data_IF_945879012565
#
_entry.id   IF_945879012565
#
_cell.length_a   1.000
_cell.length_b   1.000
_cell.length_c   1.000
_cell.angle_alpha   90.00
_cell.angle_beta   90.00
_cell.angle_gamma   90.00
#
_symmetry.space_group_name_H-M   'P 1'
#
loop_
_entity.id
_entity.type
_entity.pdbx_description
1 polymer ?
#
# COMPACT_ATOMS: atom_id res chain seq x y z
N UNK A 1 11.42 -51.11 -17.20
CA UNK A 1 11.48 -50.79 -15.72
C UNK A 1 12.80 -49.95 -15.56
N UNK A 2 12.46 -48.66 -14.79
CA UNK A 2 12.80 -47.61 -14.63
C UNK A 2 12.84 -47.08 -13.77
N UNK A 3 13.02 -47.92 -12.15
CA UNK A 3 12.55 -47.33 -10.80
C UNK A 3 13.63 -46.38 -10.24
N UNK A 4 12.90 -44.85 -9.99
CA UNK A 4 14.10 -43.47 -9.54
C UNK A 4 14.00 -44.10 -8.29
N UNK A 5 15.22 -43.91 -7.84
CA UNK A 5 15.27 -43.92 -5.79
C UNK A 5 15.73 -42.23 -5.64
N UNK A 6 14.46 -41.71 -5.21
CA UNK A 6 14.64 -40.10 -4.91
C UNK A 6 13.40 -39.94 -3.64
N UNK A 7 12.88 -41.10 -3.05
CA UNK A 7 12.26 -40.28 -2.25
C UNK A 7 12.47 -40.91 -0.79
N UNK A 8 13.51 -41.74 -0.71
CA UNK A 8 13.98 -41.74 0.95
C UNK A 8 14.81 -41.22 1.35
N UNK A 9 15.77 -40.18 0.69
CA UNK A 9 16.22 -39.14 1.20
C UNK A 9 16.08 -37.77 2.10
N UNK A 10 14.26 -37.39 1.89
CA UNK A 10 13.88 -36.59 2.45
C UNK A 10 13.15 -36.57 3.34
N UNK A 11 12.80 -37.91 3.79
CA UNK A 11 12.46 -38.29 5.35
C UNK A 11 13.35 -37.99 6.19
N UNK A 12 14.77 -38.59 6.02
CA UNK A 12 15.85 -39.01 7.29
C UNK A 12 16.12 -37.33 7.82
N UNK A 13 16.14 -36.53 7.11
CA UNK A 13 16.56 -34.62 7.07
C UNK A 13 15.56 -34.04 8.23
N UNK A 14 14.04 -34.55 8.27
CA UNK A 14 13.08 -34.15 8.79
C UNK A 14 13.53 -35.00 10.35
N UNK A 15 13.79 -35.90 10.63
CA UNK A 15 13.79 -36.63 11.77
C UNK A 15 15.15 -36.06 12.67
N UNK A 16 16.10 -35.73 12.26
CA UNK A 16 17.55 -35.30 12.56
C UNK A 16 17.16 -33.68 13.17
N UNK A 17 16.56 -32.97 12.69
CA UNK A 17 16.24 -31.53 12.79
C UNK A 17 15.58 -31.44 13.84
N UNK A 18 14.45 -32.71 14.08
CA UNK A 18 13.45 -32.60 14.93
C UNK A 18 14.24 -33.37 16.18
N UNK A 19 15.15 -34.01 16.26
CA UNK A 19 15.90 -34.79 17.58
C UNK A 19 16.95 -33.84 17.76
N UNK A 20 17.48 -32.13 17.47
CA UNK A 20 18.14 -31.77 17.88
C UNK A 20 17.79 -30.57 18.49
N UNK A 21 15.97 -30.23 18.16
CA UNK A 21 15.35 -29.20 18.43
C UNK A 21 14.62 -29.98 19.81
N UNK A 22 14.72 -31.31 20.15
CA UNK A 22 13.79 -31.79 21.59
C UNK A 22 15.70 -31.75 22.38
N UNK A 23 16.80 -31.56 22.18
CA UNK A 23 17.52 -31.73 22.91
C UNK A 23 18.21 -30.30 23.25
N UNK A 24 18.03 -29.32 22.62
CA UNK A 24 18.24 -27.70 22.47
C UNK A 24 16.82 -27.18 23.22
N UNK A 25 15.46 -27.22 23.24
CA UNK A 25 14.83 -26.95 23.62
C UNK A 25 14.52 -26.65 25.57
N UNK A 26 14.63 -27.85 25.97
CA UNK A 26 14.83 -27.94 27.51
C UNK A 26 16.15 -26.72 27.99
N UNK A 27 17.56 -26.52 27.05
CA UNK A 27 18.41 -25.53 27.67
C UNK A 27 17.96 -24.35 27.11
N UNK A 28 16.91 -24.26 26.36
CA UNK A 28 16.49 -22.68 25.80
C UNK A 28 15.54 -22.35 26.51
N UNK A 29 14.81 -23.71 27.07
CA UNK A 29 13.27 -22.84 28.31
C UNK A 29 13.80 -22.64 29.54
N UNK A 30 14.94 -23.32 29.88
CA UNK A 30 15.83 -23.38 31.63
C UNK A 30 16.16 -22.08 31.33
N UNK A 31 16.53 -21.31 30.33
CA UNK A 31 17.55 -20.35 30.20
C UNK A 31 16.45 -19.12 29.55
N UNK A 32 15.24 -19.01 29.52
CA UNK A 32 14.40 -18.30 28.99
C UNK A 32 14.22 -17.36 30.27
N UNK A 33 13.67 -18.01 31.40
CA UNK A 33 13.51 -16.54 32.26
C UNK A 33 15.01 -15.49 32.89
N UNK A 34 16.37 -16.23 32.79
CA UNK A 34 17.74 -15.71 32.74
C UNK A 34 17.55 -14.66 31.69
N UNK A 35 17.60 -15.02 30.19
CA UNK A 35 17.04 -14.44 28.96
C UNK A 35 16.35 -12.81 29.29
N UNK A 36 15.34 -13.13 29.65
CA UNK A 36 14.12 -12.45 29.78
C UNK A 36 14.60 -11.56 31.09
N UNK A 37 15.05 -11.54 32.03
CA UNK A 37 15.76 -10.42 32.68
C UNK A 37 16.71 -9.72 32.73
N UNK A 38 17.65 -10.49 31.56
CA UNK A 38 19.12 -10.04 31.14
C UNK A 38 18.97 -9.14 30.16
N UNK A 39 17.66 -9.27 29.40
CA UNK A 39 17.87 -8.84 27.78
C UNK A 39 17.10 -7.24 27.46
N UNK A 40 16.69 -6.55 28.71
CA UNK A 40 16.52 -5.22 28.51
C UNK A 40 17.70 -4.75 28.89
N UNK A 41 18.89 -5.06 29.81
CA UNK A 41 20.15 -4.96 29.74
C UNK A 41 21.42 -5.14 28.81
N UNK A 42 20.85 -5.85 28.39
CA UNK A 42 21.91 -6.66 27.04
C UNK A 42 21.20 -6.77 25.32
N UNK A 43 19.96 -5.45 25.52
CA UNK A 43 19.55 -5.00 23.91
C UNK A 43 20.23 -4.06 23.60
N UNK A 44 20.87 -3.15 24.37
CA UNK A 44 22.13 -2.29 23.81
C UNK A 44 23.04 -2.65 23.37
N UNK A 45 23.58 -4.03 24.26
CA UNK A 45 24.82 -4.25 23.65
C UNK A 45 25.25 -5.30 22.48
N UNK A 46 23.91 -6.03 22.75
CA UNK A 46 23.20 -6.68 21.76
C UNK A 46 23.05 -5.70 20.16
N UNK A 47 22.36 -4.76 20.54
CA UNK A 47 22.58 -3.58 18.75
C UNK A 47 23.70 -3.04 18.42
N UNK A 48 24.84 -2.97 19.01
CA UNK A 48 26.38 -2.47 19.27
C UNK A 48 26.81 -3.71 18.16
N UNK A 49 27.09 -4.55 18.72
CA UNK A 49 28.24 -6.04 18.44
C UNK A 49 27.69 -6.79 17.46
N UNK A 50 28.62 -6.66 16.23
CA UNK A 50 28.32 -7.19 14.80
C UNK A 50 28.67 -8.61 15.30
N UNK A 51 28.33 -9.38 14.11
CA UNK A 51 28.29 -10.68 14.18
C UNK A 51 29.88 -10.76 14.29
N UNK A 52 30.87 -10.47 13.55
CA UNK A 52 32.25 -10.16 13.58
C UNK A 52 32.55 -10.07 15.24
N UNK A 53 31.83 -9.16 15.80
CA UNK A 53 32.21 -8.65 17.47
C UNK A 53 32.04 -10.13 18.23
N UNK A 54 31.02 -10.56 17.99
CA UNK A 54 30.84 -11.57 18.93
C UNK A 54 31.66 -13.10 18.86
N UNK A 55 31.89 -13.18 17.32
CA UNK A 55 33.38 -14.22 16.80
C UNK A 55 34.12 -14.37 17.35
N UNK A 56 34.70 -12.29 17.71
CA UNK A 56 36.02 -11.98 18.14
C UNK A 56 36.05 -12.15 19.59
N UNK A 57 34.61 -11.90 20.21
CA UNK A 57 34.31 -11.72 21.76
C UNK A 57 34.62 -13.42 22.38
N UNK A 58 33.98 -14.45 21.61
CA UNK A 58 33.80 -15.97 21.96
C UNK A 58 35.40 -16.48 21.69
N UNK A 59 36.17 -16.04 20.20
CA UNK A 59 37.79 -16.26 20.42
C UNK A 59 38.59 -15.83 21.68
N UNK A 60 38.38 -14.62 21.63
CA UNK A 60 38.90 -13.70 22.82
C UNK A 60 39.49 -14.87 23.99
N UNK A 61 37.79 -14.95 24.59
CA UNK A 61 37.51 -15.63 25.70
C UNK A 61 37.62 -17.46 25.91
N UNK A 62 37.86 -18.35 24.28
CA UNK A 62 37.93 -19.05 24.47
C UNK A 62 39.56 -19.21 24.44
N UNK A 63 40.64 -18.13 23.81
CA UNK A 63 41.86 -17.80 24.00
C UNK A 63 42.45 -17.48 25.35
N UNK A 64 41.91 -16.69 26.00
CA UNK A 64 42.28 -16.63 27.22
C UNK A 64 41.68 -18.18 28.47
N UNK A 65 41.29 -18.94 28.23
CA UNK A 65 40.28 -20.31 29.42
C UNK A 65 41.67 -20.82 28.58
N UNK A 66 42.08 -21.60 27.36
CA UNK A 66 42.95 -21.99 26.62
C UNK A 66 44.23 -21.99 26.95
N UNK A 67 44.83 -20.82 27.00
CA UNK A 67 45.93 -19.69 26.95
C UNK A 67 46.41 -20.38 28.60
N UNK A 68 45.57 -19.92 29.28
CA UNK A 68 45.37 -19.93 31.17
C UNK A 68 46.01 -21.63 31.66
N UNK A 69 45.01 -22.40 31.18
CA UNK A 69 44.75 -23.79 31.23
C UNK A 69 46.19 -24.42 30.80
N UNK A 70 46.24 -24.42 29.49
CA UNK A 70 47.26 -25.39 29.22
C UNK A 70 48.86 -24.10 28.94
N UNK A 71 48.50 -23.02 30.12
CA UNK A 71 49.78 -22.62 29.88
C UNK A 71 50.81 -22.02 28.79
N UNK A 72 50.22 -21.91 27.52
CA UNK A 72 50.82 -21.81 26.03
C UNK A 72 51.00 -20.38 25.97
N UNK A 73 52.32 -19.57 25.97
CA UNK A 73 52.40 -18.68 25.88
C UNK A 73 51.95 -17.67 24.50
N UNK A 74 51.91 -18.29 23.37
CA UNK A 74 51.02 -17.50 22.05
C UNK A 74 49.87 -17.34 22.32
N UNK A 75 49.30 -18.68 22.74
CA UNK A 75 47.65 -18.27 22.99
C UNK A 75 46.92 -17.29 23.58
N UNK A 76 48.27 -16.75 25.01
CA UNK A 76 48.22 -15.86 25.88
C UNK A 76 47.87 -14.63 25.13
N UNK A 77 48.94 -14.48 24.71
CA UNK A 77 49.06 -12.88 23.51
C UNK A 77 48.53 -13.02 22.30
N UNK A 78 47.95 -14.47 22.00
CA UNK A 78 46.65 -14.34 21.06
C UNK A 78 45.03 -13.47 21.66
N UNK A 79 45.05 -13.74 23.19
CA UNK A 79 44.24 -13.14 23.55
C UNK A 79 44.34 -12.01 23.85
N UNK A 80 45.15 -11.30 24.81
CA UNK A 80 45.31 -9.99 25.00
C UNK A 80 45.47 -9.13 23.76
N UNK A 81 45.90 -9.39 22.59
CA UNK A 81 45.43 -8.47 21.14
C UNK A 81 44.44 -8.20 20.95
N UNK A 82 43.16 -9.98 20.97
CA UNK A 82 41.94 -9.80 20.64
C UNK A 82 41.32 -8.55 21.85
N UNK A 83 41.63 -8.63 23.13
CA UNK A 83 41.28 -7.98 24.23
C UNK A 83 41.29 -6.22 23.83
N UNK A 84 42.50 -6.18 23.31
CA UNK A 84 42.82 -4.57 22.85
C UNK A 84 42.41 -4.09 22.05
N UNK A 85 41.95 -5.15 21.24
CA UNK A 85 41.23 -4.83 19.86
C UNK A 85 39.60 -4.62 20.32
N UNK A 86 39.05 -5.07 21.12
CA UNK A 86 37.76 -4.96 21.41
C UNK A 86 37.66 -3.70 22.87
N UNK A 87 38.55 -3.46 23.21
CA UNK A 87 39.11 -2.00 24.31
C UNK A 87 38.49 -1.24 23.47
N UNK A 88 39.90 -0.71 22.06
CA UNK A 88 40.07 0.11 21.26
C UNK A 88 38.70 0.13 20.80
N UNK A 89 38.07 -0.64 20.16
CA UNK A 89 36.97 -0.73 19.17
C UNK A 89 35.59 -0.31 20.68
N UNK A 90 35.30 -0.24 21.99
CA UNK A 90 34.95 0.09 22.55
C UNK A 90 34.98 1.56 22.95
N UNK A 91 36.18 2.19 23.14
CA UNK A 91 36.02 3.40 23.30
C UNK A 91 36.20 4.50 22.04
N UNK A 92 36.58 3.74 20.70
CA UNK A 92 36.07 4.95 19.39
C UNK A 92 34.33 4.95 19.31
N UNK A 93 33.66 3.89 20.06
CA UNK A 93 32.25 3.96 19.53
C UNK A 93 31.54 4.74 21.05
N UNK A 94 32.48 4.76 22.04
CA UNK A 94 31.86 5.36 23.14
C UNK A 94 31.80 6.69 22.91
N UNK A 95 30.93 7.17 23.66
CA UNK A 95 30.32 8.44 23.29
C UNK A 95 29.36 9.06 23.93
N UNK A 96 28.83 10.51 24.11
CA UNK A 96 27.16 10.76 23.96
C UNK A 96 27.20 11.99 23.21
N UNK A 97 27.13 12.12 21.88
CA UNK A 97 26.95 12.82 20.98
C UNK A 97 25.39 13.27 21.42
N UNK A 98 24.85 14.28 21.65
CA UNK A 98 23.77 14.72 21.47
C UNK A 98 23.23 15.68 20.53
N UNK A 99 22.49 15.25 19.23
CA UNK A 99 21.88 15.87 18.43
C UNK A 99 20.65 16.38 18.00
N UNK A 100 20.20 17.56 17.71
CA UNK A 100 19.04 17.39 17.34
C UNK A 100 18.72 17.86 16.07
N UNK A 101 17.87 16.59 15.19
CA UNK A 101 18.54 15.65 14.41
C UNK A 101 16.69 16.39 13.40
N UNK A 102 16.55 16.91 12.66
CA UNK A 102 14.96 16.81 11.54
C UNK A 102 15.29 16.11 9.99
N UNK A 103 13.79 15.76 10.17
CA UNK A 103 13.94 15.33 8.81
C UNK A 103 12.77 16.33 8.79
N UNK A 104 13.01 16.90 7.06
CA UNK A 104 11.53 17.35 6.81
C UNK A 104 10.98 17.57 4.98
N UNK A 105 10.05 16.68 5.08
CA UNK A 105 9.74 16.26 3.37
C UNK A 105 8.84 17.84 2.77
N UNK A 106 9.59 18.32 1.56
CA UNK A 106 8.28 19.55 1.13
C UNK A 106 7.01 18.89 1.10
N UNK A 107 7.14 17.90 0.98
CA UNK A 107 5.50 17.00 0.81
C UNK A 107 5.68 15.81 0.92
N UNK A 108 4.45 15.50 1.44
CA UNK A 108 4.41 13.65 1.78
C UNK A 108 3.71 13.21 1.01
N UNK A 109 2.92 14.14 0.06
CA UNK A 109 2.26 13.33 -0.98
C UNK A 109 2.86 13.74 -2.47
N UNK A 110 2.81 12.95 -3.54
CA UNK A 110 3.70 13.21 -4.85
C UNK A 110 2.77 12.29 -5.71
N UNK A 111 2.61 13.00 -7.16
CA UNK A 111 2.60 11.98 -8.61
C UNK A 111 3.51 11.66 -8.95
N UNK A 112 3.85 9.92 -9.46
CA UNK A 112 4.50 9.50 -10.21
C UNK A 112 5.22 10.65 -10.87
N UNK A 113 6.43 10.78 -11.04
CA UNK A 113 7.57 11.52 -12.12
C UNK A 113 7.61 12.89 -11.44
N UNK A 114 6.51 13.71 -10.47
CA UNK A 114 7.25 14.58 -10.05
C UNK A 114 8.51 14.37 -8.86
N UNK A 115 9.15 15.25 -9.00
CA UNK A 115 10.16 15.23 -7.70
C UNK A 115 9.89 15.24 -6.05
N UNK A 116 10.32 14.08 -5.54
CA UNK A 116 10.20 14.52 -4.18
C UNK A 116 11.29 14.58 -3.75
N UNK A 117 11.37 15.97 -2.60
CA UNK A 117 12.56 16.39 -2.17
C UNK A 117 12.34 16.49 -0.53
N UNK A 118 13.17 16.55 0.33
CA UNK A 118 13.32 15.93 1.53
C UNK A 118 14.75 16.99 1.99
N UNK A 119 14.91 17.46 3.33
CA UNK A 119 16.13 17.95 3.98
C UNK A 119 16.50 16.86 5.21
N UNK A 120 17.49 17.23 5.69
CA UNK A 120 18.08 16.41 7.16
C UNK A 120 19.05 17.63 7.15
N UNK A 121 18.72 17.98 8.78
CA UNK A 121 18.81 19.61 9.09
C UNK A 121 19.42 18.61 10.89
N UNK A 122 21.06 18.99 11.14
CA UNK A 122 21.60 18.47 11.94
C UNK A 122 22.24 19.38 12.91
N UNK A 123 21.78 19.62 13.79
CA UNK A 123 21.90 21.22 14.64
C UNK A 123 22.87 20.67 15.93
N UNK A 124 23.95 20.94 16.20
CA UNK A 124 24.69 21.03 17.58
C UNK A 124 23.95 21.96 18.51
N UNK A 125 23.30 21.34 19.57
CA UNK A 125 22.34 21.99 20.81
C UNK A 125 23.42 22.69 21.55
N UNK A 126 24.76 21.81 21.78
CA UNK A 126 25.79 22.61 22.47
C UNK A 126 26.67 23.69 22.80
N UNK A 127 27.33 24.35 23.56
CA UNK A 127 28.73 25.32 23.66
C UNK A 127 29.48 25.10 22.65
N UNK A 128 29.78 23.46 23.13
CA UNK A 128 31.09 22.87 22.59
C UNK A 128 31.02 22.03 21.00
N UNK A 129 32.05 22.60 20.33
CA UNK A 129 32.27 21.58 18.93
C UNK A 129 32.25 20.22 18.72
N UNK A 130 31.47 19.71 17.73
CA UNK A 130 31.04 18.36 18.04
C UNK A 130 31.69 17.84 16.94
N UNK A 131 32.28 16.89 16.72
CA UNK A 131 33.25 16.17 15.57
C UNK A 131 32.26 15.93 14.83
N UNK A 132 33.22 15.24 13.55
CA UNK A 132 32.33 15.02 12.41
C UNK A 132 31.84 13.65 12.70
N UNK A 133 30.41 13.58 11.88
CA UNK A 133 30.19 12.09 12.21
C UNK A 133 29.01 12.13 10.60
N UNK A 134 28.21 10.74 10.70
CA UNK A 134 27.78 10.23 9.58
C UNK A 134 25.99 10.12 9.88
N UNK A 135 25.44 10.41 9.44
CA UNK A 135 23.68 9.89 9.03
C UNK A 135 23.50 9.53 8.02
N UNK A 136 22.79 8.31 8.34
CA UNK A 136 22.20 7.36 7.47
C UNK A 136 20.86 7.80 7.81
N UNK A 137 19.94 7.48 6.33
CA UNK A 137 18.31 7.97 6.15
C UNK A 137 18.17 6.51 5.41
N UNK A 138 17.21 5.89 5.73
CA UNK A 138 16.81 4.78 5.30
C UNK A 138 15.56 5.43 4.45
N UNK A 139 15.70 5.05 3.09
CA UNK A 139 14.46 5.88 2.34
C UNK A 139 13.89 4.70 1.33
N UNK A 140 12.81 3.80 1.77
CA UNK A 140 12.54 2.81 1.12
C UNK A 140 13.33 1.45 1.22
N UNK A 141 13.69 0.87 0.17
CA UNK A 141 14.87 -0.24 0.30
C UNK A 141 16.05 0.54 0.33
N UNK A 142 16.49 1.64 -0.25
CA UNK A 142 17.39 2.34 -0.63
C UNK A 142 18.11 2.95 1.04
N UNK A 143 19.45 3.37 0.81
CA UNK A 143 19.92 4.12 2.37
C UNK A 143 20.59 5.03 1.52
N UNK A 144 20.42 6.47 2.16
CA UNK A 144 20.80 7.70 2.19
C UNK A 144 22.38 7.90 3.06
N UNK A 145 23.42 8.57 2.65
CA UNK A 145 24.69 8.74 3.88
C UNK A 145 25.25 10.43 3.77
N UNK A 146 24.30 10.79 4.83
CA UNK A 146 24.86 12.24 4.67
C UNK A 146 26.48 12.35 5.87
N UNK A 147 27.48 13.11 5.54
CA UNK A 147 28.66 13.18 6.00
C UNK A 147 27.94 14.86 6.37
N UNK A 148 28.24 14.64 7.89
CA UNK A 148 27.96 16.02 8.82
C UNK A 148 29.78 16.34 9.32
N UNK A 149 29.89 17.80 9.07
CA UNK A 149 31.23 18.21 8.99
C UNK A 149 31.10 18.07 10.84
N UNK A 150 32.45 19.39 11.27
CA UNK A 150 32.46 19.40 12.40
C UNK A 150 31.99 20.63 12.95
N UNK A 151 31.26 20.42 13.66
CA UNK A 151 29.67 21.89 13.98
C UNK A 151 30.45 22.29 15.05
N UNK A 152 30.32 23.58 14.83
CA UNK A 152 30.58 24.64 16.34
C UNK A 152 29.21 24.75 16.93
N UNK A 153 29.32 25.23 18.26
CA UNK A 153 28.39 25.23 19.03
C UNK A 153 27.12 26.15 18.64
N UNK A 154 25.62 25.63 18.42
CA UNK A 154 24.78 26.16 18.44
C UNK A 154 24.67 25.94 16.46
N UNK A 155 25.90 25.63 15.85
CA UNK A 155 25.53 25.98 14.45
C UNK A 155 24.79 24.31 13.83
N UNK A 156 24.09 24.85 12.84
CA UNK A 156 23.16 23.73 12.35
C UNK A 156 24.04 23.23 10.68
N UNK A 157 24.20 22.13 9.75
CA UNK A 157 24.23 21.73 8.83
C UNK A 157 23.34 20.93 8.38
N UNK A 158 23.04 21.82 6.95
CA UNK A 158 21.66 21.13 5.77
C UNK A 158 22.17 20.18 4.97
N UNK A 159 21.38 18.99 4.41
CA UNK A 159 22.12 18.43 3.43
C UNK A 159 20.36 18.36 2.90
N UNK A 160 19.83 18.15 1.53
CA UNK A 160 19.29 18.00 0.53
C UNK A 160 19.33 16.53 -0.09
N UNK A 161 18.30 15.82 -0.16
CA UNK A 161 18.06 14.37 -1.01
C UNK A 161 16.69 14.74 -1.75
N UNK A 162 16.92 13.81 -2.65
CA UNK A 162 15.73 13.51 -3.64
C UNK A 162 15.29 11.85 -3.82
N UNK A 163 14.20 11.59 -3.38
CA UNK A 163 13.41 10.43 -3.56
C UNK A 163 13.24 10.02 -5.18
N UNK A 164 13.08 8.98 -5.66
CA UNK A 164 12.68 8.59 -7.11
C UNK A 164 11.56 8.04 -6.80
N UNK A 165 10.97 8.77 -7.53
CA UNK A 165 9.28 8.30 -7.68
C UNK A 165 8.42 7.54 -8.99
N UNK A 166 9.49 6.74 -9.39
CA UNK A 166 9.26 6.26 -10.87
C UNK A 166 8.18 5.56 -11.20
N UNK A 167 7.69 4.78 -9.86
CA UNK A 167 6.65 4.06 -9.67
C UNK A 167 5.81 4.25 -8.47
N UNK A 168 4.19 4.00 -8.17
CA UNK A 168 3.79 4.34 -7.25
C UNK A 168 3.83 3.37 -5.99
N UNK A 169 3.93 4.02 -5.02
CA UNK A 169 4.77 3.47 -4.01
C UNK A 169 4.13 4.45 -2.50
N UNK A 170 3.82 3.50 -1.22
CA UNK A 170 4.32 4.00 -0.38
C UNK A 170 5.60 4.01 0.24
N UNK A 171 6.48 4.67 0.64
CA UNK A 171 7.50 4.70 0.80
C UNK A 171 8.58 5.12 1.90
N UNK A 172 8.41 4.36 3.13
CA UNK A 172 8.84 5.01 4.52
C UNK A 172 10.20 5.43 4.29
N UNK A 173 10.58 6.93 4.46
CA UNK A 173 11.37 7.91 5.00
C UNK A 173 11.71 8.00 6.30
N UNK A 174 13.23 7.27 6.99
CA UNK A 174 13.79 7.43 8.39
C UNK A 174 13.43 6.19 8.96
N UNK A 175 13.95 5.95 10.16
CA UNK A 175 14.14 7.55 10.90
C UNK A 175 15.42 7.89 10.39
N UNK A 176 16.07 8.78 10.78
CA UNK A 176 17.57 9.17 10.28
C UNK A 176 18.02 9.17 11.68
N UNK A 177 19.56 8.01 11.46
CA UNK A 177 20.10 7.52 12.59
C UNK A 177 21.80 8.08 12.21
N UNK A 178 22.21 8.13 13.49
CA UNK A 178 23.86 8.77 13.62
C UNK A 178 24.11 7.00 13.78
N UNK A 179 25.47 7.01 12.68
CA UNK A 179 25.92 5.74 13.12
C UNK A 179 27.35 6.07 13.44
N UNK A 180 28.16 4.96 14.63
CA UNK A 180 29.57 5.02 14.90
C UNK A 180 29.83 3.72 14.65
N UNK A 181 30.83 3.27 14.07
CA UNK A 181 31.39 2.10 13.91
C UNK A 181 33.07 2.00 14.01
N UNK A 182 34.12 0.78 14.50
CA UNK A 182 35.19 0.71 14.64
C UNK A 182 35.56 0.42 13.53
N UNK A 183 36.45 0.51 12.94
CA UNK A 183 37.73 0.63 11.69
C UNK A 183 37.36 -1.09 11.96
N UNK A 184 37.64 -1.96 12.48
CA UNK A 184 37.37 -3.52 12.80
C UNK A 184 36.12 -3.96 12.46
N UNK A 185 35.08 -3.13 12.23
CA UNK A 185 33.82 -3.55 12.55
C UNK A 185 33.06 -4.42 13.44
N UNK A 186 33.94 -4.29 14.62
CA UNK A 186 33.77 -5.15 15.61
C UNK A 186 32.39 -4.90 16.33
N UNK A 187 32.29 -3.36 16.53
CA UNK A 187 31.36 -2.48 17.35
C UNK A 187 30.55 -1.26 16.41
N UNK A 188 29.01 -1.27 16.42
CA UNK A 188 28.75 -0.49 15.28
C UNK A 188 27.26 0.05 16.30
N UNK A 189 27.29 0.92 16.70
CA UNK A 189 26.46 1.71 17.45
C UNK A 189 25.77 2.53 16.61
N UNK A 190 24.00 2.42 16.41
CA UNK A 190 23.19 3.34 15.45
C UNK A 190 22.59 4.09 17.01
N UNK A 191 22.23 5.35 17.08
CA UNK A 191 21.44 6.25 17.51
C UNK A 191 19.95 6.79 16.62
N UNK A 192 18.96 6.40 16.68
CA UNK A 192 17.85 7.28 15.93
C UNK A 192 17.44 8.65 16.23
N UNK A 193 16.87 8.97 15.86
CA UNK A 193 16.93 10.72 16.32
C UNK A 193 15.44 11.34 15.48
N UNK A 194 15.27 10.48 14.38
CA UNK A 194 13.60 11.54 14.17
C UNK A 194 12.60 9.93 14.14
N UNK A 195 11.61 10.36 14.19
CA UNK A 195 10.60 8.80 13.48
C UNK A 195 10.48 8.90 12.13
N UNK A 196 9.50 7.58 11.57
CA UNK A 196 9.36 7.20 9.99
C UNK A 196 8.60 7.83 9.54
N UNK A 197 8.72 8.46 8.45
CA UNK A 197 7.10 9.29 7.65
C UNK A 197 7.10 8.78 6.37
N UNK A 198 5.70 8.53 6.18
CA UNK A 198 5.54 7.65 4.50
C UNK A 198 5.32 8.58 4.00
N UNK A 199 6.19 8.71 2.43
CA UNK A 199 5.70 9.37 1.54
C UNK A 199 5.24 8.75 0.32
N UNK A 200 4.07 8.97 0.19
CA UNK A 200 2.51 8.61 -0.84
C UNK A 200 3.09 9.18 -2.26
N UNK A 201 3.52 8.21 -3.15
CA UNK A 201 3.68 8.54 -4.43
C UNK A 201 2.43 7.55 -5.27
N UNK A 202 1.60 8.59 -5.61
CA UNK A 202 -0.13 8.76 -5.83
C UNK A 202 -0.03 8.04 -7.62
N UNK A 203 -1.04 7.57 -8.16
CA UNK A 203 -0.69 7.21 -9.79
C UNK A 203 -1.22 8.50 -10.08
N UNK A 204 -0.96 8.29 -11.92
CA UNK A 204 -1.37 9.55 -12.38
C UNK A 204 -2.58 9.33 -12.80
N UNK A 205 -3.44 10.23 -12.35
CA UNK A 205 -4.62 10.72 -12.85
C UNK A 205 -5.04 11.42 -13.85
N UNK A 206 -6.26 11.57 -14.66
CA UNK A 206 -6.74 11.97 -15.73
C UNK A 206 -8.46 12.21 -15.35
N UNK A 207 -8.47 13.82 -15.45
CA UNK A 207 -10.38 14.51 -15.94
C UNK A 207 -10.94 13.74 -16.51
N UNK A 208 -12.04 13.63 -16.27
CA UNK A 208 -12.69 13.01 -17.54
C UNK A 208 -13.98 14.54 -17.43
N UNK A 209 -13.48 14.87 -18.72
CA UNK A 209 -14.13 16.12 -19.06
C UNK A 209 -15.04 16.37 -20.20
N UNK A 210 -16.44 15.85 -19.91
CA UNK A 210 -17.58 16.19 -20.28
C UNK A 210 -19.24 16.40 -19.84
N UNK A 211 -19.59 17.66 -19.88
CA UNK A 211 -20.70 17.98 -19.61
C UNK A 211 -20.66 18.00 -17.97
N UNK A 212 -21.21 19.26 -17.58
CA UNK A 212 -21.32 20.22 -16.50
C UNK A 212 -22.39 19.41 -15.26
N UNK A 213 -23.12 18.06 -16.11
CA UNK A 213 -24.20 17.42 -15.15
C UNK A 213 -24.43 15.68 -15.59
N UNK A 214 -23.00 14.84 -15.39
CA UNK A 214 -23.13 13.67 -14.97
C UNK A 214 -22.84 12.58 -15.80
N UNK A 215 -21.61 12.12 -15.75
CA UNK A 215 -20.64 11.43 -16.34
C UNK A 215 -21.47 10.01 -15.59
N UNK A 216 -21.63 10.12 -14.49
CA UNK A 216 -22.67 9.04 -13.75
C UNK A 216 -23.37 8.53 -13.99
N UNK A 217 -24.25 9.79 -15.07
CA UNK A 217 -25.51 9.58 -15.43
C UNK A 217 -25.58 9.13 -16.95
N UNK A 218 -24.57 9.41 -17.29
CA UNK A 218 -24.22 9.25 -18.68
C UNK A 218 -23.84 7.66 -18.85
N UNK A 219 -23.30 7.46 -18.07
CA UNK A 219 -22.94 5.72 -17.40
C UNK A 219 -24.26 5.19 -17.19
N UNK A 220 -25.19 5.36 -16.51
CA UNK A 220 -26.85 4.69 -16.02
C UNK A 220 -27.43 4.60 -17.26
N UNK A 221 -27.05 5.74 -18.93
CA UNK A 221 -27.73 5.43 -19.69
C UNK A 221 -29.43 6.37 -18.81
N UNK A 222 -29.66 6.77 -19.90
CA UNK A 222 -31.20 7.43 -20.09
C UNK A 222 -31.78 6.26 -19.06
N UNK A 223 -32.36 6.92 -17.80
CA UNK A 223 -32.82 6.21 -16.57
C UNK A 223 -34.42 5.57 -17.34
N UNK A 224 -34.61 4.30 -17.77
CA UNK A 224 -35.66 4.30 -17.33
C UNK A 224 -36.10 5.10 -15.85
N UNK A 225 -36.95 6.08 -16.21
CA UNK A 225 -37.54 6.69 -14.54
C UNK A 225 -38.56 5.32 -14.28
N UNK A 226 -37.87 4.55 -13.36
CA UNK A 226 -38.48 3.72 -12.56
C UNK A 226 -39.53 4.56 -11.63
N UNK A 227 -40.50 4.66 -11.71
CA UNK A 227 -41.89 5.50 -11.32
C UNK A 227 -42.08 4.23 -10.45
N UNK A 228 -41.72 5.06 -9.18
CA UNK A 228 -42.27 4.17 -8.16
C UNK A 228 -42.94 5.05 -7.04
N UNK A 229 -44.05 4.44 -6.85
CA UNK A 229 -45.03 5.20 -5.93
C UNK A 229 -44.73 5.10 -4.63
N UNK A 230 -43.62 5.51 -3.96
CA UNK A 230 -42.97 5.39 -2.70
C UNK A 230 -41.77 6.27 -2.88
N UNK A 231 -41.95 7.88 -1.38
CA UNK A 231 -40.83 8.92 -1.20
C UNK A 231 -39.46 8.69 -2.13
N UNK A 232 -38.97 9.79 -2.35
CA UNK A 232 -38.57 11.13 -2.18
C UNK A 232 -38.23 11.92 -3.28
N UNK A 233 -39.43 12.61 -3.72
CA UNK A 233 -39.39 14.35 -4.63
C UNK A 233 -40.53 14.50 -5.10
N UNK A 234 -41.19 15.18 -5.27
CA UNK A 234 -42.65 14.98 -6.49
C UNK A 234 -42.21 15.71 -7.46
N UNK A 235 -42.58 14.58 -8.22
CA UNK A 235 -42.21 14.64 -10.08
C UNK A 235 -43.64 15.38 -10.68
N UNK A 236 -44.55 14.83 -10.98
CA UNK A 236 -46.10 14.99 -11.44
C UNK A 236 -47.03 14.55 -10.78
N UNK A 237 -48.16 14.89 -11.39
CA UNK A 237 -49.48 14.32 -10.85
C UNK A 237 -50.04 13.82 -11.62
N UNK A 238 -50.47 12.76 -11.83
CA UNK A 238 -51.01 11.31 -12.85
C UNK A 238 -52.60 10.74 -12.44
N UNK A 239 -53.34 10.52 -12.98
CA UNK A 239 -54.77 9.74 -12.86
C UNK A 239 -54.18 8.63 -12.07
N UNK A 240 -55.21 8.10 -10.82
CA UNK A 240 -55.14 7.48 -9.86
C UNK A 240 -55.62 5.94 -10.83
N UNK A 241 -54.98 4.78 -10.27
CA UNK A 241 -54.99 3.75 -11.01
C UNK A 241 -55.58 2.70 -9.90
N UNK A 242 -56.52 1.54 -10.17
CA UNK A 242 -56.63 0.81 -9.02
C UNK A 242 -55.27 0.05 -8.56
N UNK A 243 -54.61 0.26 -7.13
CA UNK A 243 -53.70 -0.55 -6.66
C UNK A 243 -52.78 0.71 -6.42
N UNK A 244 -53.29 1.59 -6.50
CA UNK A 244 -52.47 2.91 -5.93
C UNK A 244 -52.75 3.21 -4.55
N UNK A 245 -51.67 3.55 -3.73
CA UNK A 245 -52.22 3.94 -2.50
C UNK A 245 -52.94 5.29 -2.34
N UNK A 246 -53.86 5.35 -1.76
CA UNK A 246 -54.94 6.44 -1.49
C UNK A 246 -53.81 7.43 -0.73
N UNK A 247 -53.04 7.07 0.48
CA UNK A 247 -52.14 8.32 1.10
C UNK A 247 -51.73 9.59 0.38
N UNK A 248 -51.49 8.45 -1.21
CA UNK A 248 -50.44 9.51 -2.14
C UNK A 248 -51.55 10.65 -2.61
N UNK A 249 -52.97 10.66 -2.97
CA UNK A 249 -54.17 11.28 -3.44
C UNK A 249 -53.53 12.35 -3.04
N UNK A 250 -53.57 13.29 -4.20
CA UNK A 250 -53.27 15.10 -4.18
C UNK A 250 -55.15 15.59 -4.11
N UNK A 251 -55.69 15.74 -2.77
CA UNK A 251 -56.61 16.34 -2.84
C UNK A 251 -57.17 17.48 -3.43
N UNK A 252 -56.21 18.13 -3.47
CA UNK A 252 -56.53 19.57 -4.12
C UNK A 252 -56.72 19.60 -5.45
N UNK A 253 -55.33 18.60 -6.17
CA UNK A 253 -56.00 18.58 -7.89
C UNK A 253 -57.11 17.51 -8.15
N UNK A 254 -57.40 16.59 -7.38
CA UNK A 254 -58.70 16.01 -7.55
C UNK A 254 -60.17 17.16 -7.26
N UNK A 255 -59.87 17.92 -5.98
CA UNK A 255 -61.17 18.73 -6.33
C UNK A 255 -60.90 19.35 -7.59
N UNK A 256 -60.49 19.76 -8.37
CA UNK A 256 -60.82 20.67 -9.06
C UNK A 256 -60.83 19.98 -10.72
N UNK A 257 -59.85 19.08 -10.53
CA UNK A 257 -60.29 17.93 -11.87
C UNK A 257 -61.60 17.24 -12.13
N UNK A 258 -62.29 16.86 -10.74
CA UNK A 258 -63.29 15.81 -10.98
C UNK A 258 -62.59 14.48 -10.55
N UNK A 259 -61.46 14.21 -10.73
CA UNK A 259 -60.47 12.58 -10.99
C UNK A 259 -59.78 12.34 -9.54
N UNK A 260 -59.31 11.78 -9.61
CA UNK A 260 -58.44 10.96 -8.57
C UNK A 260 -57.25 11.38 -9.16
N UNK A 261 -56.51 12.14 -8.21
CA UNK A 261 -55.22 12.15 -9.07
C UNK A 261 -54.24 11.88 -8.03
N UNK A 262 -53.37 10.72 -8.26
CA UNK A 262 -52.07 10.49 -7.15
C UNK A 262 -50.58 11.47 -7.54
N UNK A 263 -49.43 11.57 -6.55
CA UNK A 263 -48.60 12.25 -6.34
C UNK A 263 -47.68 10.96 -6.86
N UNK A 264 -46.97 11.24 -7.80
CA UNK A 264 -46.09 10.67 -8.45
C UNK A 264 -44.51 10.83 -7.72
N UNK A 265 -44.05 10.30 -7.15
CA UNK A 265 -42.53 10.27 -6.56
C UNK A 265 -41.50 9.74 -7.29
N UNK A 266 -40.48 11.10 -8.21
CA UNK A 266 -39.30 10.18 -8.21
C UNK A 266 -38.34 9.84 -7.36
N UNK A 267 -37.69 8.31 -7.29
CA UNK A 267 -36.97 7.79 -6.50
C UNK A 267 -35.46 8.58 -6.80
N UNK A 268 -35.12 9.60 -6.33
CA UNK A 268 -33.91 10.24 -6.08
C UNK A 268 -32.79 8.63 -6.09
N UNK A 269 -33.13 7.96 -6.75
CA UNK A 269 -31.59 6.85 -6.88
C UNK A 269 -30.07 7.78 -7.12
N UNK A 270 -29.44 7.99 -5.91
CA UNK A 270 -28.11 8.59 -5.91
C UNK A 270 -27.32 7.82 -6.63
N UNK A 271 -26.66 8.48 -7.83
CA UNK A 271 -26.12 7.77 -9.09
C UNK A 271 -24.86 7.47 -7.57
N UNK A 272 -24.29 6.13 -8.09
CA UNK A 272 -23.55 5.36 -7.04
C UNK A 272 -22.31 4.73 -8.00
N UNK A 273 -20.80 5.08 -7.56
CA UNK A 273 -19.89 4.61 -8.89
C UNK A 273 -19.27 3.10 -7.62
N UNK A 274 -19.57 2.12 -8.29
CA UNK A 274 -18.59 1.05 -7.39
C UNK A 274 -17.44 0.77 -8.77
N UNK A 275 -16.30 1.26 -8.46
CA UNK A 275 -15.39 0.48 -9.88
C UNK A 275 -14.47 -0.63 -8.42
N UNK A 276 -14.26 -2.17 -8.76
CA UNK A 276 -13.78 -2.77 -8.75
C UNK A 276 -12.09 -3.13 -8.97
N UNK A 277 -11.39 -3.39 -8.68
CA UNK A 277 -9.98 -3.54 -8.90
C UNK A 277 -9.59 -4.84 -9.11
N UNK A 278 -9.30 -5.48 -9.37
CA UNK A 278 -8.21 -6.69 -9.59
C UNK A 278 -7.09 -6.22 -9.38
N UNK A 279 -6.66 -6.80 -8.51
CA UNK A 279 -5.42 -7.03 -7.81
C UNK A 279 -4.62 -8.22 -7.69
N UNK A 280 -4.80 -9.30 -8.77
CA UNK A 280 -4.58 -10.54 -9.07
C UNK A 280 -3.42 -10.63 -9.99
N UNK A 281 -2.49 -10.84 -9.94
CA UNK A 281 -0.99 -11.29 -10.90
C UNK A 281 -1.27 -11.67 -11.95
N UNK A 282 -2.08 -13.09 -11.82
CA UNK A 282 -2.45 -13.35 -13.02
C UNK A 282 -3.11 -12.70 -14.33
N UNK A 283 -3.97 -11.78 -13.80
CA UNK A 283 -5.50 -10.93 -14.40
C UNK A 283 -4.39 -10.18 -15.15
N UNK A 284 -3.14 -9.74 -15.32
CA UNK A 284 -2.13 -8.96 -16.16
C UNK A 284 -1.23 -9.50 -16.69
N UNK A 285 -0.79 -9.02 -17.96
CA UNK A 285 0.23 -9.52 -18.51
C UNK A 285 1.69 -8.98 -18.40
N UNK A 286 1.56 -7.45 -17.82
CA UNK A 286 2.54 -7.17 -17.02
C UNK A 286 2.84 -5.93 -16.16
N UNK A 287 3.37 -5.70 -15.05
CA UNK A 287 3.13 -4.57 -14.20
C UNK A 287 2.06 -2.92 -14.96
N UNK A 288 3.07 -3.19 -16.36
CA UNK A 288 2.33 -1.58 -16.81
C UNK A 288 0.67 -1.96 -16.64
N UNK A 289 0.31 -2.58 -17.08
CA UNK A 289 -1.65 -3.12 -17.23
C UNK A 289 -1.82 -2.69 -15.92
N UNK A 290 -0.95 -3.46 -14.81
CA UNK A 290 -1.96 -3.24 -13.83
C UNK A 290 -1.59 -1.33 -13.14
N UNK A 291 -0.40 -0.72 -13.31
CA UNK A 291 -0.06 0.53 -13.54
C UNK A 291 -1.43 1.51 -13.92
N UNK A 292 -1.86 1.30 -15.20
CA UNK A 292 -2.85 1.66 -15.98
C UNK A 292 -3.92 1.78 -15.30
N UNK A 293 -4.15 0.30 -14.93
CA UNK A 293 -5.79 -0.32 -14.13
C UNK A 293 -5.85 0.48 -12.66
N UNK A 294 -4.72 1.14 -12.13
CA UNK A 294 -5.16 1.22 -10.45
C UNK A 294 -5.04 2.94 -10.88
N UNK A 295 -4.14 3.61 -12.32
CA UNK A 295 -4.48 5.10 -12.70
C UNK A 295 -6.04 5.15 -13.14
N UNK A 296 -6.56 4.24 -13.95
CA UNK A 296 -8.09 4.40 -14.44
C UNK A 296 -8.89 4.31 -13.29
N UNK A 297 -8.34 3.16 -12.21
CA UNK A 297 -9.43 3.55 -11.06
C UNK A 297 -9.50 4.60 -10.11
N UNK A 298 -8.34 5.22 -10.05
CA UNK A 298 -8.30 6.53 -9.24
C UNK A 298 -8.67 7.91 -10.31
N UNK A 299 -8.89 8.07 -11.47
CA UNK A 299 -8.96 8.89 -12.38
C UNK A 299 -11.17 8.61 -12.46
N UNK A 300 -11.37 7.45 -12.43
CA UNK A 300 -12.77 6.98 -11.89
C UNK A 300 -13.39 7.56 -10.92
N UNK A 301 -12.70 7.02 -10.01
CA UNK A 301 -13.03 7.48 -8.50
C UNK A 301 -13.23 9.36 -7.96
N UNK A 302 -11.86 9.67 -8.24
CA UNK A 302 -12.03 10.99 -8.67
C UNK A 302 -13.05 12.14 -9.11
N UNK A 303 -13.20 11.36 -10.42
CA UNK A 303 -14.62 11.37 -11.13
C UNK A 303 -15.81 11.92 -10.14
N UNK A 304 -16.00 10.65 -9.73
CA UNK A 304 -17.06 10.20 -8.57
C UNK A 304 -17.15 11.17 -7.59
N UNK A 305 -16.03 11.03 -7.07
CA UNK A 305 -15.85 12.37 -5.75
C UNK A 305 -16.22 13.96 -6.15
N UNK A 306 -15.47 14.06 -7.27
CA UNK A 306 -16.20 15.60 -7.61
C UNK A 306 -17.27 15.89 -8.22
N UNK A 307 -18.36 14.98 -8.06
CA UNK A 307 -19.22 14.96 -8.66
C UNK A 307 -20.12 15.11 -7.36
N UNK A 308 -19.71 14.81 -6.66
CA UNK A 308 -20.43 14.50 -4.80
C UNK A 308 -21.51 13.43 -4.84
N UNK A 309 -20.65 12.07 -6.16
CA UNK A 309 -21.59 11.06 -5.99
C UNK A 309 -21.22 10.42 -5.40
N UNK A 310 -21.81 8.96 -4.82
CA UNK A 310 -21.48 8.02 -4.12
C UNK A 310 -20.66 7.30 -4.48
N UNK A 311 -19.26 6.65 -4.01
CA UNK A 311 -18.13 5.82 -4.66
C UNK A 311 -18.25 4.94 -3.48
N UNK A 312 -17.74 3.26 -4.24
CA UNK A 312 -17.30 2.14 -3.31
C UNK A 312 -16.22 1.61 -4.44
N UNK A 313 -14.86 1.90 -4.06
CA UNK A 313 -14.25 1.12 -4.31
C UNK A 313 -13.42 -0.36 -3.32
N UNK A 314 -13.40 -1.19 -4.61
CA UNK A 314 -12.91 -2.26 -4.39
C UNK A 314 -12.18 -3.14 -4.83
N UNK A 315 -10.92 -4.02 -3.87
CA UNK A 315 -10.04 -4.24 -4.74
C UNK A 315 -9.82 -5.82 -3.83
N UNK A 316 -8.97 -6.96 -4.46
CA UNK A 316 -8.88 -8.27 -3.68
C UNK A 316 -8.50 -7.79 -2.15
N UNK A 317 -7.89 -6.71 -1.62
CA UNK A 317 -6.92 -6.31 -0.18
C UNK A 317 -8.64 -6.06 0.59
N UNK A 318 -9.45 -5.52 0.03
CA UNK A 318 -11.25 -5.05 0.60
C UNK A 318 -11.11 -3.69 -0.08
N UNK A 319 -11.84 -2.63 0.79
CA UNK A 319 -12.57 -1.30 0.48
C UNK A 319 -11.29 -0.69 0.49
N UNK A 320 -11.54 -0.07 -0.20
CA UNK A 320 -10.61 1.43 -0.49
C UNK A 320 -11.62 2.40 -0.28
N UNK A 321 -10.64 3.53 0.44
CA UNK A 321 -11.46 4.80 1.13
C UNK A 321 -12.15 5.73 -0.04
N UNK A 322 -12.85 5.79 -0.31
CA UNK A 322 -13.17 6.47 -1.50
C UNK A 322 -13.81 7.96 -1.16
N UNK A 323 -13.98 7.96 0.41
CA UNK A 323 -14.56 9.37 1.02
C UNK A 323 -13.92 10.59 0.68
N UNK A 324 -12.78 10.62 0.19
CA UNK A 324 -11.55 12.05 0.05
C UNK A 324 -10.89 11.20 -0.86
N UNK A 325 -10.64 12.40 -2.04
CA UNK A 325 -9.83 12.43 -3.08
C UNK A 325 -8.55 11.94 -2.10
N UNK A 326 -7.72 12.60 -1.23
CA UNK A 326 -6.81 12.47 -0.54
C UNK A 326 -6.67 10.83 -0.30
N UNK A 327 -7.64 10.05 0.74
CA UNK A 327 -7.46 8.91 1.23
C UNK A 327 -7.54 7.68 -0.25
N UNK A 328 -8.56 8.19 -1.01
CA UNK A 328 -8.04 7.01 -1.62
C UNK A 328 -7.04 6.98 -2.35
N UNK A 329 -6.76 8.10 -3.11
CA UNK A 329 -4.92 8.17 -3.46
C UNK A 329 -4.06 7.93 -2.71
N UNK A 330 -3.88 8.32 -1.88
CA UNK A 330 -3.01 6.83 -0.21
C UNK A 330 -3.01 5.91 -0.42
N UNK A 331 -4.65 4.96 -0.77
CA UNK A 331 -4.63 3.74 -0.79
C UNK A 331 -4.42 3.19 -2.25
N UNK A 332 -4.75 3.54 -3.46
CA UNK A 332 -4.12 3.42 -4.54
C UNK A 332 -2.79 3.09 -4.89
N UNK A 333 -1.94 3.99 -3.82
CA UNK A 333 -0.29 4.44 -3.72
C UNK A 333 0.43 2.98 -3.02
N UNK A 334 -0.77 2.31 -2.11
CA UNK A 334 -0.14 0.93 -1.53
C UNK A 334 -0.83 -0.49 -2.07
N UNK A 335 -1.60 -0.11 -2.83
CA UNK A 335 -2.30 -1.03 -3.78
C UNK A 335 -1.29 -1.71 -4.84
N UNK A 336 -1.03 -3.27 -4.24
CA UNK A 336 -0.08 -4.04 -5.09
C UNK A 336 -0.64 -5.73 -5.72
N UNK A 337 -0.25 -6.20 -6.50
CA UNK A 337 -0.32 -7.13 -7.03
C UNK A 337 -0.43 -8.56 -6.39
N UNK A 338 -0.72 -9.49 -6.26
CA UNK A 338 -0.85 -11.07 -5.63
C UNK A 338 -1.18 -11.85 -6.60
N UNK A 339 -0.16 -12.95 -6.14
CA UNK A 339 -0.95 -14.13 -6.68
C UNK A 339 -1.70 -14.99 -5.91
N UNK A 340 -1.58 -15.00 -4.99
CA UNK A 340 -3.06 -15.27 -3.79
C UNK A 340 -4.29 -14.93 -3.68
N UNK A 341 -4.57 -13.81 -4.54
CA UNK A 341 -5.94 -13.09 -5.06
C UNK A 341 -6.91 -14.09 -5.74
N UNK A 342 -7.99 -13.83 -5.26
CA UNK A 342 -9.29 -14.41 -5.51
C UNK A 342 -9.15 -14.56 -7.18
N UNK A 343 -9.86 -14.95 -7.91
CA UNK A 343 -10.38 -14.58 -9.04
C UNK A 343 -11.19 -13.41 -9.17
N UNK A 344 -11.44 -12.93 -10.40
CA UNK A 344 -12.34 -11.46 -10.89
C UNK A 344 -13.65 -12.11 -10.29
N UNK A 345 -14.52 -13.28 -10.54
CA UNK A 345 -15.92 -13.44 -10.30
C UNK A 345 -15.80 -13.48 -9.05
N UNK A 346 -14.91 -14.42 -7.89
CA UNK A 346 -15.05 -14.53 -6.68
C UNK A 346 -14.79 -12.92 -5.94
N UNK A 347 -14.43 -12.22 -6.34
CA UNK A 347 -14.06 -10.72 -6.23
C UNK A 347 -15.45 -9.96 -6.29
N UNK A 348 -16.15 -10.12 -7.54
CA UNK A 348 -17.05 -9.74 -7.83
C UNK A 348 -18.84 -10.13 -6.64
N UNK A 349 -18.42 -11.65 -6.56
CA UNK A 349 -19.52 -12.36 -5.43
C UNK A 349 -19.09 -11.56 -4.07
N UNK A 350 -18.23 -11.43 -3.83
CA UNK A 350 -17.38 -11.01 -2.76
C UNK A 350 -17.99 -9.72 -2.35
N UNK A 351 -17.94 -8.88 -3.30
CA UNK A 351 -18.40 -7.03 -3.33
C UNK A 351 -20.08 -6.81 -3.50
N UNK A 352 -20.75 -8.34 -3.84
CA UNK A 352 -22.26 -7.58 -3.58
C UNK A 352 -23.03 -7.31 -2.38
N UNK A 353 -22.19 -7.00 -1.57
CA UNK A 353 -22.38 -7.01 0.16
C UNK A 353 -22.21 -5.43 0.62
N UNK A 354 -21.23 -5.05 -0.72
CA UNK A 354 -20.92 -3.40 -0.39
C UNK A 354 -21.63 -2.26 -1.64
N UNK A 355 -22.08 -3.20 -2.61
CA UNK A 355 -22.84 -2.33 -3.78
C UNK A 355 -24.14 -2.18 -3.62
N UNK A 356 -24.53 -2.00 -2.22
CA UNK A 356 -26.05 -1.73 -2.03
C UNK A 356 -26.92 -0.69 -2.57
N UNK A 357 -26.39 0.36 -2.98
CA UNK A 357 -26.65 1.26 -3.56
C UNK A 357 -26.32 1.72 -4.76
N UNK A 358 -25.34 0.75 -5.07
CA UNK A 358 -24.66 0.99 -6.65
C UNK A 358 -25.29 0.72 -7.83
N UNK A 359 -25.29 2.21 -8.79
CA UNK A 359 -26.10 2.45 -10.16
C UNK A 359 -25.18 2.04 -11.09
N UNK A 360 -23.96 2.22 -10.79
CA UNK A 360 -22.98 1.45 -12.18
C UNK A 360 -21.97 0.88 -11.68
N UNK A 361 -21.42 -0.39 -11.78
CA UNK A 361 -20.33 -1.06 -11.86
C UNK A 361 -19.11 -1.11 -12.55
N UNK A 362 -17.85 -0.45 -12.28
CA UNK A 362 -16.55 -1.01 -13.24
C UNK A 362 -16.10 -1.57 -13.08
N UNK A 363 -15.87 -2.81 -13.72
CA UNK A 363 -14.58 -4.02 -13.34
C UNK A 363 -13.44 -3.19 -14.33
N UNK A 364 -12.35 -2.67 -13.29
CA UNK A 364 -10.90 -3.02 -14.03
C UNK A 364 -10.09 -3.59 -13.98
N UNK A 365 -9.50 -4.62 -15.15
CA UNK A 365 -8.73 -5.90 -15.00
C UNK A 365 -7.72 -5.71 -16.41
N UNK A 366 -6.84 -6.56 -16.14
CA UNK A 366 -5.90 -6.72 -17.74
C UNK A 366 -6.06 -7.17 -18.87
N UNK A 367 -4.94 -7.89 -18.99
CA UNK A 367 -5.11 -8.24 -20.86
C UNK A 367 -5.66 -9.42 -20.59
N UNK A 368 -5.19 -10.52 -19.20
CA UNK A 368 -5.53 -12.13 -19.45
C UNK A 368 -6.64 -12.41 -18.95
N UNK A 369 -7.49 -11.53 -18.89
CA UNK A 369 -9.19 -11.68 -18.70
C UNK A 369 -10.24 -12.10 -19.21
N UNK A 370 -10.00 -13.53 -19.13
CA UNK A 370 -11.00 -13.89 -20.17
C UNK A 370 -12.33 -13.53 -19.97
N UNK A 371 -12.94 -13.57 -21.93
CA UNK A 371 -14.31 -13.10 -22.10
C UNK A 371 -15.06 -14.03 -21.01
N UNK A 372 -14.86 -15.17 -20.73
CA UNK A 372 -15.95 -16.24 -19.42
C UNK A 372 -15.58 -15.19 -18.43
N UNK A 373 -14.62 -15.20 -17.82
CA UNK A 373 -14.45 -14.50 -16.49
C UNK A 373 -15.29 -13.71 -16.83
N UNK A 374 -14.86 -12.57 -17.35
CA UNK A 374 -15.61 -11.55 -17.21
C UNK A 374 -17.13 -11.36 -16.97
N UNK A 375 -17.83 -12.55 -18.23
CA UNK A 375 -19.14 -12.44 -17.63
C UNK A 375 -20.17 -13.21 -16.47
N UNK A 376 -19.04 -14.29 -16.16
CA UNK A 376 -19.31 -15.35 -14.83
C UNK A 376 -18.99 -13.87 -13.61
N UNK A 377 -17.72 -12.64 -14.03
CA UNK A 377 -18.02 -11.90 -12.88
C UNK A 377 -19.51 -10.79 -12.79
N UNK A 378 -19.84 -10.67 -14.16
CA UNK A 378 -20.79 -9.32 -14.30
C UNK A 378 -22.28 -10.23 -13.98
N UNK A 379 -22.62 -11.56 -14.27
CA UNK A 379 -23.63 -12.65 -14.09
C UNK A 379 -23.94 -12.73 -12.60
N UNK A 380 -22.80 -11.81 -11.72
CA UNK A 380 -23.05 -12.04 -9.37
C UNK A 380 -23.39 -10.50 -9.45
N UNK A 381 -23.24 -9.66 -9.88
CA UNK A 381 -23.68 -8.33 -10.04
C UNK A 381 -25.21 -8.54 -9.60
N UNK A 382 -25.73 -7.43 -9.26
CA UNK A 382 -27.42 -7.08 -8.74
C UNK A 382 -27.87 -6.87 -10.35
N UNK A 383 -29.08 -7.46 -10.50
CA UNK A 383 -30.15 -7.18 -11.71
C UNK A 383 -29.91 -5.58 -11.59
N UNK A 384 -30.03 -4.54 -11.10
CA UNK A 384 -30.58 -3.31 -11.30
C UNK A 384 -29.57 -2.43 -11.60
N UNK A 385 -28.13 -3.24 -11.72
CA UNK A 385 -26.50 -2.38 -11.84
C UNK A 385 -26.16 -2.33 -13.02
N UNK A 386 -25.55 -1.35 -13.90
CA UNK A 386 -25.01 -1.56 -15.36
C UNK A 386 -23.63 -1.61 -15.02
N UNK A 387 -23.08 -2.89 -16.05
CA UNK A 387 -21.75 -3.50 -15.71
C UNK A 387 -21.01 -2.85 -16.81
N UNK A 388 -19.96 -2.48 -16.40
CA UNK A 388 -18.89 -2.03 -17.47
C UNK A 388 -17.62 -2.79 -17.56
N UNK A 389 -16.91 -3.10 -18.03
CA UNK A 389 -15.45 -3.40 -18.01
C UNK A 389 -14.64 -2.75 -18.70
N UNK A 390 -13.45 -2.26 -17.99
CA UNK A 390 -12.32 -1.68 -18.39
C UNK A 390 -11.10 -2.18 -18.86
N UNK A 391 -10.87 -2.78 -19.16
CA UNK A 391 -9.40 -3.65 -19.83
C UNK A 391 -8.29 -2.94 -20.00
N UNK A 392 -7.45 -2.86 -19.54
CA UNK A 392 -6.21 -2.07 -19.90
C UNK A 392 -5.58 -2.49 -20.01
N UNK A 393 -4.63 -2.21 -21.27
CA UNK A 393 -3.77 -2.65 -22.33
C UNK A 393 -3.07 -1.56 -22.47
N UNK A 394 -2.08 -1.80 -22.20
CA UNK A 394 -0.94 -0.06 -22.78
C UNK A 394 -0.66 -0.21 -24.12
N UNK A 395 -0.98 1.14 -24.90
CA UNK A 395 -0.54 0.80 -26.26
C UNK A 395 -1.49 0.06 -26.99
N UNK A 396 -2.87 -0.46 -26.71
CA UNK A 396 -3.98 -1.25 -27.74
C UNK A 396 -4.60 0.22 -27.90
N UNK A 397 -5.33 0.63 -28.98
CA UNK A 397 -5.93 1.54 -29.46
C UNK A 397 -7.34 1.38 -28.75
N UNK A 398 -7.82 2.67 -28.01
CA UNK A 398 -9.63 2.36 -27.79
C UNK A 398 -10.24 1.36 -28.41
N UNK A 399 -10.78 0.96 -27.66
CA UNK A 399 -11.91 -0.40 -28.61
C UNK A 399 -13.20 -0.83 -27.95
N UNK A 400 -14.14 -0.44 -28.73
CA UNK A 400 -15.52 -1.02 -27.67
C UNK A 400 -16.06 -2.19 -28.36
N UNK A 401 -16.29 -3.44 -27.02
CA UNK A 401 -17.10 -4.75 -28.11
C UNK A 401 -17.64 -4.60 -26.70
N UNK A 402 -19.25 -4.93 -27.02
CA UNK A 402 -20.47 -5.69 -26.30
C UNK A 402 -20.05 -7.41 -26.91
N UNK A 403 -19.82 -8.10 -25.40
CA UNK A 403 -20.03 -9.13 -24.36
C UNK A 403 -21.02 -9.67 -23.96
N UNK A 404 -22.41 -10.78 -24.88
CA UNK A 404 -23.40 -10.55 -24.91
C UNK A 404 -24.55 -9.33 -24.13
N UNK A 405 -24.46 -8.58 -22.92
CA UNK A 405 -24.84 -7.72 -22.75
C UNK A 405 -23.90 -6.83 -21.62
N UNK A 406 -22.44 -7.18 -21.14
CA UNK A 406 -21.61 -6.15 -20.70
C UNK A 406 -20.89 -6.18 -21.79
N UNK A 407 -20.41 -4.54 -21.49
CA UNK A 407 -19.44 -3.59 -22.25
C UNK A 407 -18.52 -3.50 -21.88
N UNK A 408 -17.29 -3.84 -22.86
CA UNK A 408 -16.35 -4.17 -22.62
C UNK A 408 -15.63 -3.21 -23.38
N UNK A 409 -14.88 -2.22 -22.31
CA UNK A 409 -14.00 -0.91 -23.38
C UNK A 409 -12.46 -1.03 -22.97
N UNK A 410 -11.44 -1.05 -23.87
CA UNK A 410 -10.12 -1.75 -23.84
C UNK A 410 -9.73 0.16 -23.81
N UNK A 411 -8.60 0.32 -22.84
CA UNK A 411 -7.41 1.66 -22.50
C UNK A 411 -6.29 1.19 -22.71
N UNK A 412 -5.73 1.87 -23.78
CA UNK A 412 -4.34 1.95 -24.37
C UNK A 412 -3.48 2.74 -23.82
N UNK A 413 -4.07 3.93 -23.28
CA UNK A 413 -3.22 4.88 -21.68
C UNK A 413 -3.99 5.71 -21.37
N UNK A 414 -3.53 6.46 -20.78
CA UNK A 414 -4.36 7.29 -19.53
C UNK A 414 -4.96 8.25 -19.84
N UNK A 415 -4.47 9.00 -20.85
CA UNK A 415 -5.17 9.94 -21.52
C UNK A 415 -6.22 9.97 -22.62
N UNK A 416 -6.31 8.56 -23.23
CA UNK A 416 -7.60 7.84 -23.57
C UNK A 416 -8.81 7.74 -23.07
N UNK A 417 -8.59 7.87 -21.49
CA UNK A 417 -9.69 7.57 -21.03
C UNK A 417 -11.48 8.23 -20.90
N UNK A 418 -10.82 9.60 -20.94
CA UNK A 418 -11.99 10.69 -21.33
C UNK A 418 -12.89 9.91 -22.70
N UNK A 419 -11.84 9.82 -23.65
CA UNK A 419 -12.51 9.11 -25.05
C UNK A 419 -13.03 8.10 -24.82
N UNK A 420 -12.35 6.94 -23.97
CA UNK A 420 -13.22 5.24 -23.74
C UNK A 420 -14.45 5.63 -23.03
N UNK A 421 -14.37 6.23 -22.21
CA UNK A 421 -16.09 6.70 -21.08
C UNK A 421 -16.61 7.47 -22.39
N UNK A 422 -16.40 8.25 -22.92
CA UNK A 422 -17.52 8.89 -23.97
C UNK A 422 -18.54 7.78 -25.01
N UNK A 423 -17.24 6.64 -25.23
CA UNK A 423 -17.67 5.63 -25.95
C UNK A 423 -19.16 4.74 -25.46
N UNK A 424 -18.66 4.99 -24.12
CA UNK A 424 -19.56 3.88 -23.38
C UNK A 424 -21.55 4.78 -23.21
N UNK A 425 -21.43 6.01 -23.61
CA UNK A 425 -22.35 6.94 -23.33
C UNK A 425 -23.31 7.39 -24.65
N UNK A 426 -22.23 7.42 -25.79
CA UNK A 426 -22.89 7.29 -27.20
C UNK A 426 -23.17 6.47 -28.15
N UNK A 427 -24.15 5.49 -27.25
CA UNK A 427 -24.53 4.09 -27.32
C UNK A 427 -26.22 4.43 -27.96
#
# INVERSE_FOLDING_TARGET
>A
MTSSPTRSVRRTRRTVVARAGALVAPVVDALRPVSARVAPVLRPVRDTVSALGWAVLVLTGLAWWAGLHYRWAEIVAAAVVGTVALAVAGVLVAGRLRYDVRLDMAGTRVVVGERAVGRVVVTNPTTRPMLPAVMELPVGQGLATFPVPRLRGGAEHEDVFAVPTRKRAVIPVGPVRSVRQDPLGLLRRQVAWTGVEDLYVHPRTTGLMGSSSGFLRDLEGQATQDISNSDVSFHALRDYVAGDDRRHIHWKSTARTGQLMVRQFEETRRSHLAVILSTRAEDYAHDEEFELAVSVCGSLGLQAIREDRGLTVLSNHGTLRGDSRIRLLDDLSGVGTTSLAAGLAELARASVRELDDASVVVLIVGSNVSPATLRAASARMPVDVRVVAARCVPGEPVSRRTISDLLVVTIGGLDDLPRAMRAVTGG
#
